data_IF_851155834425
#
_entry.id   IF_851155834425
#
_cell.length_a   1.000
_cell.length_b   1.000
_cell.length_c   1.000
_cell.angle_alpha   90.00
_cell.angle_beta   90.00
_cell.angle_gamma   90.00
#
_symmetry.space_group_name_H-M   'P 1'
#
loop_
_entity.id
_entity.type
_entity.pdbx_description
1 polymer ?
#
# COMPACT_ATOMS: atom_id res chain seq x y z
N UNK A 1 -14.44 -25.61 16.30
CA UNK A 1 -13.04 -25.94 16.42
C UNK A 1 -12.62 -25.07 14.86
N UNK A 2 -11.53 -23.97 15.67
CA UNK A 2 -10.89 -23.61 14.06
C UNK A 2 -9.95 -24.66 13.39
N UNK A 3 -10.39 -24.99 12.21
CA UNK A 3 -9.49 -25.84 10.91
C UNK A 3 -8.16 -25.50 10.94
N UNK A 4 -7.13 -25.86 11.41
CA UNK A 4 -6.08 -24.65 11.33
C UNK A 4 -5.41 -24.76 9.95
N UNK A 5 -6.08 -24.25 8.74
CA UNK A 5 -5.45 -23.98 7.86
C UNK A 5 -3.95 -23.37 7.48
N UNK A 6 -3.05 -23.46 7.60
CA UNK A 6 -1.34 -22.93 7.62
C UNK A 6 -1.31 -22.68 5.84
N UNK A 7 -1.60 -22.03 4.69
CA UNK A 7 -1.02 -21.47 4.03
C UNK A 7 0.19 -20.18 4.01
N UNK A 8 1.38 -20.41 3.28
CA UNK A 8 2.35 -19.29 3.55
C UNK A 8 3.34 -19.33 2.04
N UNK A 9 3.12 -17.84 1.82
CA UNK A 9 3.73 -17.40 0.50
C UNK A 9 4.77 -16.77 0.65
N UNK A 10 6.28 -17.25 -0.31
CA UNK A 10 7.10 -17.21 -0.05
C UNK A 10 8.29 -17.36 -1.49
N UNK A 11 9.08 -16.36 -2.27
CA UNK A 11 9.23 -16.99 -3.09
C UNK A 11 9.20 -16.88 -4.39
N UNK A 12 7.52 -16.09 -4.61
CA UNK A 12 6.95 -16.44 -5.78
C UNK A 12 6.34 -18.37 -5.76
N UNK A 13 6.56 -18.58 -4.52
CA UNK A 13 6.05 -19.90 -4.16
C UNK A 13 4.47 -20.13 -3.10
N UNK A 14 3.71 -20.49 -3.36
CA UNK A 14 2.38 -21.50 -2.71
C UNK A 14 2.74 -22.77 -1.56
N UNK A 15 2.61 -22.39 -0.27
CA UNK A 15 2.75 -23.72 0.02
C UNK A 15 1.61 -23.62 0.71
N UNK A 16 1.28 -24.67 0.70
CA UNK A 16 0.11 -25.33 1.68
C UNK A 16 -0.42 -26.47 2.83
N UNK A 17 0.30 -26.19 3.63
CA UNK A 17 0.18 -27.62 4.86
C UNK A 17 -1.44 -27.55 5.40
N UNK A 18 -2.36 -28.25 5.12
CA UNK A 18 -3.60 -28.87 5.60
C UNK A 18 -3.69 -30.28 6.30
N UNK A 19 -3.83 -30.34 7.33
CA UNK A 19 -4.55 -31.87 8.18
C UNK A 19 -6.12 -31.32 7.86
N UNK A 20 -6.22 -33.00 7.49
CA UNK A 20 -7.91 -33.39 6.75
C UNK A 20 -7.79 -35.00 8.20
N UNK A 21 -9.07 -34.11 9.54
CA UNK A 21 -9.28 -35.09 10.10
C UNK A 21 -9.10 -36.63 9.94
N UNK A 22 -9.55 -37.19 10.11
CA UNK A 22 -10.18 -39.23 10.19
C UNK A 22 -11.53 -39.15 9.68
N UNK A 23 -12.18 -39.89 8.61
CA UNK A 23 -13.40 -39.95 8.29
C UNK A 23 -13.66 -38.95 7.72
N UNK A 24 -12.99 -37.87 7.10
CA UNK A 24 -13.52 -36.72 6.55
C UNK A 24 -12.65 -36.62 5.05
N UNK A 25 -13.01 -36.12 4.01
CA UNK A 25 -12.10 -35.65 2.91
C UNK A 25 -12.49 -34.34 2.93
N UNK A 26 -11.19 -33.44 1.95
CA UNK A 26 -11.23 -32.21 1.95
C UNK A 26 -11.30 -32.13 0.24
N UNK A 27 -11.64 -30.82 -0.02
CA UNK A 27 -11.46 -30.09 -1.26
C UNK A 27 -10.63 -29.23 -1.33
N UNK A 28 -9.04 -29.01 -1.94
CA UNK A 28 -8.34 -28.43 -1.87
C UNK A 28 -8.32 -27.65 -3.21
N UNK A 29 -8.28 -26.03 -3.22
CA UNK A 29 -7.81 -25.79 -4.59
C UNK A 29 -6.80 -24.66 -4.22
N UNK A 30 -5.90 -25.06 -5.12
CA UNK A 30 -4.22 -24.50 -5.20
C UNK A 30 -4.07 -23.55 -6.61
N UNK A 31 -3.51 -22.42 -6.20
CA UNK A 31 -3.13 -21.50 -7.01
C UNK A 31 -2.63 -21.90 -8.47
N UNK A 32 -2.83 -21.42 -9.66
CA UNK A 32 -2.75 -21.83 -10.73
C UNK A 32 -3.38 -22.56 -11.44
N UNK A 33 -4.24 -23.78 -10.69
CA UNK A 33 -5.23 -24.82 -11.80
C UNK A 33 -6.84 -24.28 -10.92
N UNK A 34 -7.24 -24.37 -11.90
CA UNK A 34 -8.81 -24.28 -11.69
C UNK A 34 -9.71 -25.56 -11.01
N UNK A 35 -9.10 -26.17 -11.14
CA UNK A 35 -9.31 -27.69 -10.70
C UNK A 35 -8.99 -28.14 -8.98
N UNK A 36 -10.11 -28.54 -8.80
CA UNK A 36 -9.96 -28.71 -6.95
C UNK A 36 -9.77 -30.58 -7.23
N UNK A 37 -8.75 -30.41 -6.48
CA UNK A 37 -7.66 -31.65 -5.95
C UNK A 37 -8.86 -32.74 -4.22
N UNK A 38 -9.50 -33.72 -5.06
CA UNK A 38 -10.19 -34.16 -3.39
C UNK A 38 -8.96 -35.11 -2.60
N UNK A 39 -8.64 -34.93 -1.53
CA UNK A 39 -7.92 -35.44 -0.79
C UNK A 39 -8.22 -35.98 0.23
N UNK A 40 -7.93 -37.71 0.93
CA UNK A 40 -8.65 -38.52 2.02
C UNK A 40 -8.13 -37.78 3.25
N UNK A 41 -8.73 -38.44 4.35
CA UNK A 41 -7.93 -38.14 5.66
C UNK A 41 -6.46 -38.22 5.92
N UNK A 42 -5.94 -37.56 6.40
CA UNK A 42 -4.36 -37.40 6.54
C UNK A 42 -3.69 -36.21 6.82
N UNK A 43 -2.49 -35.89 6.57
CA UNK A 43 -1.54 -34.96 6.23
C UNK A 43 -1.42 -34.30 4.89
N UNK A 44 -1.19 -33.52 4.19
CA UNK A 44 -1.18 -32.85 2.75
C UNK A 44 -0.38 -32.09 2.77
N UNK A 45 0.60 -31.45 1.92
CA UNK A 45 1.51 -30.76 1.34
C UNK A 45 1.36 -30.39 -0.14
N UNK A 46 1.49 -29.44 -0.29
CA UNK A 46 1.06 -28.72 -1.29
C UNK A 46 2.52 -27.77 -1.66
N UNK A 47 3.29 -27.62 -2.55
CA UNK A 47 3.94 -26.46 -3.10
C UNK A 47 3.86 -26.21 -4.79
N UNK A 48 3.30 -25.44 -5.02
CA UNK A 48 3.13 -25.15 -6.64
C UNK A 48 3.51 -23.32 -6.71
N UNK A 49 4.20 -23.46 -8.31
CA UNK A 49 5.04 -22.15 -8.48
C UNK A 49 3.74 -20.96 -8.77
N UNK A 50 3.33 -20.06 -7.61
CA UNK A 50 2.45 -18.76 -7.69
C UNK A 50 2.61 -18.42 -8.80
N UNK A 51 1.87 -18.64 -9.81
CA UNK A 51 1.36 -17.85 -11.11
C UNK A 51 0.69 -17.07 -10.99
N UNK A 52 0.08 -16.28 -9.39
CA UNK A 52 0.11 -14.94 -9.76
C UNK A 52 0.88 -14.18 -9.02
N UNK A 53 1.58 -13.02 -9.90
CA UNK A 53 2.83 -12.48 -9.13
C UNK A 53 1.64 -11.92 -7.86
N UNK A 54 3.17 -11.70 -6.75
CA UNK A 54 2.14 -10.95 -5.37
C UNK A 54 1.32 -10.45 -5.10
N UNK A 55 0.32 -11.06 -5.28
CA UNK A 55 -1.15 -9.67 -5.19
C UNK A 55 -0.78 -8.79 -3.91
N UNK A 56 -0.43 -7.22 -3.99
CA UNK A 56 0.32 -6.80 -3.30
C UNK A 56 -0.80 -6.45 -1.95
N UNK A 57 -0.26 -7.11 -1.11
CA UNK A 57 -1.22 -7.16 0.92
C UNK A 57 -1.64 -5.31 0.58
N UNK A 58 -2.47 -5.33 1.16
CA UNK A 58 -3.41 -4.02 1.27
C UNK A 58 -2.01 -3.28 1.37
N UNK A 59 -2.10 -2.50 1.11
CA UNK A 59 -1.13 -1.36 0.46
C UNK A 59 -1.36 -0.49 1.35
N UNK A 60 -0.44 -0.43 2.93
CA UNK A 60 -0.71 0.62 3.86
C UNK A 60 -0.49 1.81 3.14
N UNK A 61 -1.74 2.39 3.04
CA UNK A 61 -2.05 4.11 2.38
C UNK A 61 -0.69 4.85 2.63
N UNK A 62 0.01 5.24 1.53
CA UNK A 62 1.57 6.12 1.65
C UNK A 62 1.37 6.79 2.36
N UNK A 63 2.09 6.84 3.71
CA UNK A 63 1.54 8.01 5.28
C UNK A 63 2.36 9.18 4.78
N UNK A 64 2.18 10.67 5.63
CA UNK A 64 2.83 11.98 5.28
C UNK A 64 4.20 11.70 5.71
N UNK A 65 4.32 10.48 6.59
CA UNK A 65 6.24 10.13 6.78
C UNK A 65 6.59 9.91 5.45
N UNK A 66 6.46 8.75 4.89
CA UNK A 66 6.85 7.94 3.65
C UNK A 66 6.82 9.81 2.83
N UNK A 67 6.37 10.23 2.71
CA UNK A 67 6.65 11.64 1.81
C UNK A 67 7.96 12.26 2.14
N UNK A 68 7.59 12.69 3.30
CA UNK A 68 8.91 13.39 4.06
C UNK A 68 10.07 12.98 4.23
N UNK A 69 10.00 11.11 4.07
CA UNK A 69 10.91 10.31 4.13
C UNK A 69 11.75 10.71 2.57
N UNK A 70 11.15 10.46 1.34
CA UNK A 70 11.28 10.60 0.20
C UNK A 70 11.76 11.82 -0.38
N UNK A 71 12.95 12.25 -0.42
CA UNK A 71 13.27 13.96 -0.58
C UNK A 71 12.94 14.51 -1.76
N UNK A 72 12.93 13.44 -3.14
CA UNK A 72 12.53 14.60 -4.27
C UNK A 72 11.50 14.41 -4.15
N UNK A 73 10.21 13.86 -3.41
CA UNK A 73 8.60 14.14 -3.64
C UNK A 73 8.72 15.06 -2.28
N UNK A 74 9.45 15.26 -1.08
CA UNK A 74 9.33 16.12 -0.32
C UNK A 74 9.29 17.61 -0.89
N UNK A 75 10.74 17.72 -1.44
CA UNK A 75 11.16 18.89 -2.53
C UNK A 75 10.15 19.42 -3.10
N UNK A 76 9.65 18.49 -4.26
CA UNK A 76 8.27 19.01 -4.88
C UNK A 76 7.15 19.46 -4.12
N UNK A 77 6.85 19.00 -3.47
CA UNK A 77 5.69 19.26 -2.30
C UNK A 77 5.79 20.58 -1.45
N UNK A 78 6.66 20.82 -0.65
CA UNK A 78 7.43 22.28 -0.38
C UNK A 78 7.66 23.39 -1.13
N UNK A 79 8.12 23.27 -2.31
CA UNK A 79 7.84 23.78 -2.86
C UNK A 79 6.65 24.20 -3.70
N UNK A 80 5.92 23.69 -4.04
CA UNK A 80 4.32 23.48 -4.11
C UNK A 80 3.73 24.41 -3.32
N UNK A 81 3.74 24.38 -1.72
CA UNK A 81 3.41 24.93 -0.53
C UNK A 81 3.60 26.75 -0.67
N UNK A 82 4.94 26.52 -1.33
CA UNK A 82 5.55 27.93 -1.42
C UNK A 82 4.74 28.97 -2.00
N UNK A 83 4.93 28.35 -3.40
CA UNK A 83 4.30 28.99 -4.44
C UNK A 83 2.91 29.54 -4.68
N UNK A 84 2.44 28.94 -3.56
CA UNK A 84 0.64 28.84 -3.78
C UNK A 84 0.38 29.79 -2.60
N UNK A 85 1.97 29.62 -1.60
CA UNK A 85 1.21 30.56 -0.77
C UNK A 85 0.94 30.02 0.42
N UNK A 86 0.76 29.08 1.04
CA UNK A 86 0.10 28.16 1.91
C UNK A 86 1.32 27.94 2.70
N UNK A 87 2.94 27.71 2.59
CA UNK A 87 3.86 27.74 3.40
C UNK A 87 4.82 28.66 3.02
N UNK A 88 4.94 30.50 3.12
CA UNK A 88 5.61 31.35 3.14
C UNK A 88 7.23 30.94 3.47
N UNK A 89 7.24 30.52 4.88
CA UNK A 89 8.50 29.78 5.23
C UNK A 89 9.23 28.94 5.20
N UNK A 90 8.21 27.83 3.98
CA UNK A 90 9.26 27.22 2.90
C UNK A 90 9.30 26.10 3.94
N UNK A 91 10.24 24.50 3.73
CA UNK A 91 9.83 23.16 4.11
C UNK A 91 10.03 23.31 5.27
N UNK A 92 10.96 23.83 6.05
CA UNK A 92 11.36 23.45 7.31
C UNK A 92 9.67 24.11 8.56
N UNK A 93 8.72 24.83 8.04
CA UNK A 93 7.42 25.49 8.26
C UNK A 93 6.51 24.23 8.07
N UNK A 94 6.82 23.56 6.67
CA UNK A 94 5.68 22.91 6.50
C UNK A 94 6.17 21.33 6.98
N UNK A 95 7.36 21.02 7.50
CA UNK A 95 7.14 19.71 8.25
C UNK A 95 7.26 20.01 9.25
N UNK A 96 7.11 21.31 10.54
CA UNK A 96 6.49 21.59 11.18
C UNK A 96 5.14 21.26 11.63
N UNK A 97 4.32 22.04 10.59
CA UNK A 97 3.05 21.88 10.71
C UNK A 97 2.08 19.83 10.57
N UNK A 98 3.65 19.57 9.74
CA UNK A 98 2.58 17.80 9.84
C UNK A 98 3.24 16.80 10.37
N UNK A 99 3.82 17.88 11.52
CA UNK A 99 4.70 17.09 12.56
C UNK A 99 3.48 16.29 13.44
N UNK A 100 1.76 16.68 13.38
CA UNK A 100 0.88 15.91 14.20
C UNK A 100 0.35 15.03 13.11
N UNK A 101 0.68 14.99 12.43
CA UNK A 101 -0.39 13.59 11.47
C UNK A 101 0.76 12.84 10.26
N UNK A 102 1.98 12.49 10.65
CA UNK A 102 2.90 12.23 9.76
C UNK A 102 2.84 10.61 9.85
N UNK A 103 1.76 10.08 10.92
CA UNK A 103 1.55 9.25 10.47
C UNK A 103 -0.57 8.68 9.95
N UNK A 104 -0.76 9.64 9.28
CA UNK A 104 -1.79 10.07 8.22
C UNK A 104 -1.64 9.82 6.98
N UNK A 105 -2.68 9.40 6.37
CA UNK A 105 -2.82 9.17 4.60
C UNK A 105 -2.19 10.36 3.86
N UNK A 106 -1.04 9.83 3.29
CA UNK A 106 -0.60 10.84 2.14
C UNK A 106 -1.59 11.88 1.63
N UNK A 107 -3.07 11.33 1.07
CA UNK A 107 -4.28 12.10 0.70
C UNK A 107 -4.23 13.23 1.38
N UNK A 108 -4.68 13.11 2.66
CA UNK A 108 -4.46 13.73 3.44
C UNK A 108 -3.55 15.38 3.95
N UNK A 109 -2.33 15.39 3.30
CA UNK A 109 -1.20 15.70 2.94
C UNK A 109 -1.39 17.59 2.98
N UNK A 110 -2.22 17.74 1.78
CA UNK A 110 -2.49 19.14 1.62
C UNK A 110 -3.83 19.87 2.86
N UNK A 111 -4.46 18.99 3.23
CA UNK A 111 -5.66 18.90 4.31
C UNK A 111 -4.89 20.24 5.20
N UNK A 112 -3.92 18.88 5.70
CA UNK A 112 -3.39 18.90 7.19
C UNK A 112 -2.44 20.84 6.62
N UNK A 113 -2.00 20.85 5.81
CA UNK A 113 -0.91 22.12 5.24
C UNK A 113 -1.98 23.10 5.30
N UNK A 114 -2.64 22.85 4.36
CA UNK A 114 -4.22 24.67 3.80
C UNK A 114 -5.32 23.69 4.13
N UNK A 115 -5.62 23.92 5.23
CA UNK A 115 -7.55 23.20 5.79
C UNK A 115 -8.08 24.27 4.69
N UNK A 116 -9.05 24.00 4.43
CA UNK A 116 -9.29 24.76 2.69
C UNK A 116 -10.34 25.90 2.86
N UNK A 117 -10.83 26.10 3.94
CA UNK A 117 -11.81 26.97 5.10
C UNK A 117 -10.97 28.46 5.39
N UNK A 118 -9.22 28.53 5.67
CA UNK A 118 -8.37 28.81 5.86
C UNK A 118 -7.66 29.91 4.95
N UNK A 119 -7.19 28.93 4.18
CA UNK A 119 -5.94 29.12 2.90
C UNK A 119 -6.56 29.77 1.89
N UNK A 120 -6.23 30.88 0.83
CA UNK A 120 -6.67 31.40 -0.43
C UNK A 120 -5.77 30.37 -1.26
N UNK A 121 -4.36 29.86 -0.85
CA UNK A 121 -3.69 29.01 -1.97
C UNK A 121 -4.34 27.26 -1.79
N UNK A 122 -5.46 26.99 -0.97
CA UNK A 122 -5.61 25.36 -0.50
C UNK A 122 -5.72 24.96 -1.96
N UNK A 123 -6.66 25.29 -2.38
CA UNK A 123 -7.48 24.67 -4.05
C UNK A 123 -6.80 24.44 -5.43
N UNK A 124 -5.40 25.80 -5.04
CA UNK A 124 -4.17 25.16 -6.07
C UNK A 124 -3.12 24.33 -5.65
N UNK A 125 -2.68 24.59 -4.26
CA UNK A 125 -1.82 23.42 -3.63
C UNK A 125 -2.59 21.90 -3.57
N UNK A 126 -3.80 21.93 -3.56
CA UNK A 126 -4.34 20.39 -3.53
C UNK A 126 -3.90 20.03 -4.99
N UNK A 127 -4.26 20.77 -6.13
CA UNK A 127 -4.26 20.08 -7.25
C UNK A 127 -2.77 19.91 -7.67
N UNK A 128 -2.16 20.91 -7.03
CA UNK A 128 -0.35 20.67 -7.30
C UNK A 128 0.25 19.36 -6.83
N UNK A 129 -0.21 18.71 -5.31
CA UNK A 129 0.04 17.61 -4.84
C UNK A 129 -0.43 16.56 -5.55
N UNK A 130 -1.96 16.83 -5.82
CA UNK A 130 -2.41 15.37 -6.63
C UNK A 130 -1.52 14.93 -8.02
N UNK A 131 -1.29 16.35 -9.04
CA UNK A 131 -0.41 16.05 -9.76
C UNK A 131 0.80 15.07 -9.24
N UNK A 132 1.86 15.50 -8.18
CA UNK A 132 2.42 15.42 -8.23
C UNK A 132 2.50 13.49 -7.53
N UNK A 133 1.47 13.66 -6.86
CA UNK A 133 1.29 12.08 -6.62
C UNK A 133 0.43 11.11 -8.29
N UNK A 134 0.03 11.36 -8.99
CA UNK A 134 -0.81 10.96 -10.16
C UNK A 134 0.93 10.86 -11.31
N UNK A 135 2.17 11.61 -10.97
CA UNK A 135 3.24 11.39 -11.19
C UNK A 135 4.38 9.95 -10.75
N UNK A 136 3.96 9.82 -9.55
CA UNK A 136 4.66 8.72 -8.72
C UNK A 136 4.06 7.27 -8.88
N UNK A 137 2.29 7.58 -9.29
CA UNK A 137 2.16 6.28 -9.89
C UNK A 137 2.07 5.65 -11.12
N UNK A 138 2.35 7.25 -12.01
CA UNK A 138 2.61 6.61 -13.44
C UNK A 138 3.59 6.09 -13.74
N UNK A 139 4.89 6.07 -13.12
CA UNK A 139 6.24 6.88 -13.13
C UNK A 139 6.89 5.05 -12.58
N UNK A 140 6.02 3.96 -11.86
CA UNK A 140 6.55 2.38 -11.29
C UNK A 140 5.48 1.90 -12.22
N UNK A 141 5.01 2.00 -13.61
CA UNK A 141 4.80 1.04 -14.42
C UNK A 141 6.22 0.08 -15.75
N UNK A 142 6.92 0.93 -15.68
CA UNK A 142 8.19 1.15 -16.59
C UNK A 142 9.32 0.56 -15.90
N UNK A 143 9.16 -1.21 -15.64
CA UNK A 143 11.02 -2.05 -15.31
C UNK A 143 10.05 -3.52 -16.12
N UNK A 144 9.96 -4.00 -17.06
CA UNK A 144 9.89 -5.51 -17.48
C UNK A 144 11.27 -5.69 -18.20
#
# INVERSE_FOLDING_TARGET
MEEGQLGTRADGRFRLEARVPVGTTAQVRLPGTDAHETVAHGEHRWEVPDSFPPSPGPRTPLTIRDVLDEPATWSAVAAAAVRTGVVPGGEAEAARQLAAHLDAPATDLARALAPQEFSPGAVAFQREVDAIFGSLSSGRSLTD
#
